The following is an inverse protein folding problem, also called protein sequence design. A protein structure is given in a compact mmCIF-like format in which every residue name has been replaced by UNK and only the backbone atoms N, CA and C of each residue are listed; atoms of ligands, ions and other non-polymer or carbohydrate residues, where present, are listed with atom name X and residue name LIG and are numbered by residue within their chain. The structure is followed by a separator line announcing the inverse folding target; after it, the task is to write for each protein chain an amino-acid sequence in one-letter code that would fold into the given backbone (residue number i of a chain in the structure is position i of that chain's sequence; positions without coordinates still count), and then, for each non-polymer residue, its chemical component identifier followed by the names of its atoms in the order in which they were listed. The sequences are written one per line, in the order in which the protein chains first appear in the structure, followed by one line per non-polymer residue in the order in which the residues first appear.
data_IF_995135023235
#
_entry.id   IF_995135023235
#
_cell.length_a   1.000
_cell.length_b   1.000
_cell.length_c   1.000
_cell.angle_alpha   90.00
_cell.angle_beta   90.00
_cell.angle_gamma   90.00
#
_symmetry.space_group_name_H-M   'P 1'
#
loop_
_entity.id
_entity.type
_entity.pdbx_description
1 polymer ?
#
# COMPACT_ATOMS: atom_id res chain seq x y z
N UNK A 1 16.16 5.44 -8.42
CA UNK A 1 14.64 5.83 -8.97
C UNK A 1 14.25 5.18 -10.41
N UNK A 2 13.92 4.14 -9.88
CA UNK A 2 12.95 3.34 -10.90
C UNK A 2 11.26 3.82 -11.16
N UNK A 3 10.62 4.12 -12.27
CA UNK A 3 9.40 4.57 -12.19
C UNK A 3 7.98 3.87 -11.92
N UNK A 4 8.67 2.39 -12.09
CA UNK A 4 7.55 1.40 -12.22
C UNK A 4 7.72 0.50 -10.78
N UNK A 5 7.90 0.99 -9.94
CA UNK A 5 7.80 0.70 -8.21
C UNK A 5 7.65 -1.11 -8.10
N UNK A 6 8.59 -1.99 -8.58
CA UNK A 6 8.32 -3.50 -8.31
C UNK A 6 7.58 -3.69 -9.29
N UNK A 7 8.05 -3.98 -10.51
CA UNK A 7 6.68 -4.93 -11.58
C UNK A 7 7.06 -4.06 -12.47
N UNK A 8 7.32 -3.10 -13.22
CA UNK A 8 7.35 -2.58 -14.49
C UNK A 8 9.07 -2.78 -15.06
N UNK A 9 9.35 -2.66 -16.41
CA UNK A 9 11.52 -2.19 -16.34
C UNK A 9 11.81 -2.47 -16.01
N UNK A 10 12.95 -3.12 -15.37
CA UNK A 10 13.70 -3.07 -14.92
C UNK A 10 15.18 -3.31 -15.23
N UNK A 11 16.38 -2.45 -14.37
CA UNK A 11 17.71 -3.08 -14.89
C UNK A 11 18.58 -2.89 -13.26
N UNK A 12 19.14 -4.32 -13.32
CA UNK A 12 19.69 -4.57 -12.55
C UNK A 12 21.36 -4.65 -12.66
N UNK A 13 22.78 -4.28 -12.25
CA UNK A 13 23.99 -4.15 -12.84
C UNK A 13 24.22 -5.38 -11.59
N UNK A 14 24.63 -6.46 -12.43
CA UNK A 14 25.15 -7.57 -10.99
C UNK A 14 26.73 -8.04 -12.17
N UNK A 15 27.76 -7.73 -11.31
CA UNK A 15 29.05 -8.03 -11.18
C UNK A 15 29.63 -9.26 -10.53
N UNK A 16 30.54 -10.33 -11.35
CA UNK A 16 30.78 -11.98 -11.00
C UNK A 16 32.31 -11.92 -10.52
N UNK A 17 32.77 -12.53 -10.01
CA UNK A 17 34.49 -13.32 -9.93
C UNK A 17 34.23 -13.73 -10.94
N UNK A 18 35.61 -14.17 -11.42
CA UNK A 18 35.68 -14.53 -12.61
C UNK A 18 35.82 -15.90 -13.41
N UNK A 19 35.91 -16.74 -12.20
CA UNK A 19 34.98 -18.45 -12.08
C UNK A 19 33.92 -18.19 -12.44
N UNK A 20 32.68 -17.50 -12.51
CA UNK A 20 31.79 -17.50 -12.50
C UNK A 20 31.57 -17.22 -14.23
N UNK A 21 32.20 -16.20 -14.29
CA UNK A 21 31.97 -15.90 -15.98
C UNK A 21 31.44 -16.64 -16.81
N UNK A 22 31.80 -17.38 -17.06
CA UNK A 22 31.12 -18.65 -17.83
C UNK A 22 29.85 -19.32 -17.87
N UNK A 23 29.07 -18.42 -16.13
CA UNK A 23 27.88 -19.15 -15.98
C UNK A 23 26.71 -18.36 -16.34
N UNK A 24 27.37 -16.83 -16.75
CA UNK A 24 26.53 -15.43 -17.16
C UNK A 24 25.66 -15.68 -18.32
N UNK A 25 24.71 -15.48 -18.26
CA UNK A 25 23.58 -15.29 -19.19
C UNK A 25 24.11 -14.89 -20.79
N UNK A 26 24.28 -15.78 -21.81
CA UNK A 26 24.64 -15.51 -23.11
C UNK A 26 23.48 -14.92 -23.76
N UNK A 27 23.26 -14.20 -25.28
CA UNK A 27 22.20 -13.93 -25.94
C UNK A 27 22.76 -13.85 -27.22
N UNK A 28 21.63 -14.21 -28.19
CA UNK A 28 21.81 -14.77 -29.69
C UNK A 28 22.43 -13.50 -30.52
N UNK A 29 22.29 -12.27 -29.89
CA UNK A 29 23.17 -10.85 -30.63
C UNK A 29 24.16 -11.19 -30.38
N UNK A 30 25.11 -11.07 -29.55
CA UNK A 30 26.55 -11.67 -29.22
C UNK A 30 27.21 -12.58 -29.99
N UNK A 31 26.72 -13.99 -30.30
CA UNK A 31 27.10 -15.08 -30.91
C UNK A 31 27.05 -16.24 -29.48
N UNK A 32 26.59 -15.86 -28.37
CA UNK A 32 26.38 -16.83 -27.29
C UNK A 32 25.10 -17.08 -27.06
N UNK A 33 24.73 -18.32 -27.61
CA UNK A 33 22.97 -18.10 -27.15
C UNK A 33 22.99 -19.11 -25.87
N UNK A 34 24.03 -19.75 -25.14
CA UNK A 34 24.10 -20.75 -24.01
C UNK A 34 23.31 -19.77 -22.59
N UNK A 35 22.49 -20.36 -22.17
CA UNK A 35 21.63 -19.74 -20.76
C UNK A 35 21.35 -18.33 -21.16
N UNK A 36 20.63 -18.25 -22.17
CA UNK A 36 19.50 -16.91 -22.66
C UNK A 36 18.52 -17.22 -21.61
N UNK A 37 18.40 -16.08 -20.66
CA UNK A 37 17.61 -15.47 -19.60
C UNK A 37 16.46 -14.45 -20.42
N UNK A 38 16.76 -14.19 -21.29
CA UNK A 38 15.58 -12.33 -21.85
C UNK A 38 15.88 -12.37 -23.29
N UNK A 39 15.17 -11.93 -23.70
CA UNK A 39 15.21 -11.28 -25.35
C UNK A 39 15.94 -9.95 -25.39
N UNK A 40 15.75 -9.49 -24.03
CA UNK A 40 16.80 -8.33 -23.52
C UNK A 40 18.09 -8.19 -23.19
N UNK A 41 19.34 -8.36 -23.81
CA UNK A 41 20.57 -8.46 -23.30
C UNK A 41 20.71 -7.72 -22.02
N UNK A 42 20.86 -6.43 -21.78
CA UNK A 42 20.86 -5.45 -20.75
C UNK A 42 19.90 -4.99 -20.06
N UNK A 43 18.74 -5.77 -19.99
CA UNK A 43 17.26 -5.37 -19.66
C UNK A 43 16.95 -4.43 -20.31
N UNK A 44 15.79 -3.22 -19.28
CA UNK A 44 15.05 -2.41 -19.74
C UNK A 44 16.33 -1.44 -19.97
N UNK A 45 17.45 -1.14 -20.60
CA UNK A 45 18.20 -0.16 -20.61
C UNK A 45 17.47 1.28 -20.76
N UNK A 46 16.69 1.62 -21.55
CA UNK A 46 15.85 3.02 -21.35
C UNK A 46 15.58 3.51 -20.55
N UNK A 47 15.30 3.02 -19.24
CA UNK A 47 15.14 3.47 -17.92
C UNK A 47 16.48 4.54 -17.61
N UNK A 48 17.37 3.86 -17.79
CA UNK A 48 18.33 4.35 -17.37
C UNK A 48 18.82 5.85 -17.11
N UNK A 49 17.97 6.72 -18.23
CA UNK A 49 18.11 8.19 -18.45
C UNK A 49 17.46 9.11 -17.34
N UNK A 50 16.27 8.09 -16.96
CA UNK A 50 15.76 8.71 -15.51
C UNK A 50 15.91 8.53 -14.35
N UNK A 51 17.11 7.30 -13.94
CA UNK A 51 17.75 7.58 -13.40
C UNK A 51 18.94 8.50 -13.20
N UNK A 52 19.74 8.77 -14.60
CA UNK A 52 20.54 9.15 -14.41
C UNK A 52 20.28 10.82 -14.42
N UNK A 53 19.14 11.26 -14.50
CA UNK A 53 18.31 12.71 -14.55
C UNK A 53 18.07 13.07 -12.88
N UNK A 54 17.14 11.88 -12.31
CA UNK A 54 17.52 12.06 -10.76
C UNK A 54 18.17 12.48 -9.55
N UNK A 55 19.73 11.48 -10.61
CA UNK A 55 20.78 11.98 -9.62
C UNK A 55 21.62 12.84 -9.99
N UNK A 56 21.26 13.65 -11.38
CA UNK A 56 21.75 14.79 -11.82
C UNK A 56 20.82 15.91 -10.89
N UNK A 57 20.02 15.62 -11.06
CA UNK A 57 19.03 16.93 -10.17
C UNK A 57 19.45 16.96 -8.78
N UNK A 58 18.95 15.68 -7.84
CA UNK A 58 19.02 15.64 -6.86
C UNK A 58 20.81 15.99 -6.32
N UNK A 59 21.83 15.62 -7.21
CA UNK A 59 23.10 15.90 -6.56
C UNK A 59 23.34 14.71 -4.79
N UNK A 60 24.66 14.61 -4.84
CA UNK A 60 25.45 13.63 -3.37
C UNK A 60 24.04 14.44 -2.17
N UNK A 61 24.03 15.53 -2.18
CA UNK A 61 23.50 16.38 -0.79
C UNK A 61 21.84 15.91 -0.91
N UNK A 62 21.26 16.37 -1.98
CA UNK A 62 19.67 16.20 -2.58
C UNK A 62 19.72 14.59 -1.98
N UNK A 63 20.18 13.65 -2.31
CA UNK A 63 20.11 11.99 -2.52
C UNK A 63 19.86 11.84 -0.95
N UNK A 64 21.38 12.01 -0.10
CA UNK A 64 21.43 12.27 1.22
C UNK A 64 19.93 12.34 2.20
N UNK A 65 19.71 13.44 1.82
CA UNK A 65 18.92 14.14 2.14
C UNK A 65 17.07 13.45 2.16
N UNK A 66 16.92 12.89 0.68
CA UNK A 66 16.11 12.72 0.29
C UNK A 66 15.46 11.34 1.37
N UNK A 67 16.87 10.24 1.73
CA UNK A 67 17.01 8.97 2.37
C UNK A 67 16.33 9.50 3.75
N UNK A 68 17.19 10.58 4.52
CA UNK A 68 17.30 10.98 5.61
C UNK A 68 15.85 10.99 6.14
N UNK A 69 15.07 12.45 5.05
CA UNK A 69 13.76 12.65 5.43
C UNK A 69 12.82 10.97 5.23
N UNK A 70 13.13 10.06 3.70
CA UNK A 70 12.10 9.29 4.08
C UNK A 70 11.95 8.62 5.39
N UNK A 71 13.10 7.88 5.78
CA UNK A 71 13.76 7.74 7.71
C UNK A 71 12.71 8.41 8.47
N UNK A 72 13.02 9.94 8.63
CA UNK A 72 12.60 10.59 9.37
C UNK A 72 10.73 10.21 9.23
N UNK A 73 9.83 10.54 8.03
CA UNK A 73 8.45 10.67 8.06
C UNK A 73 8.07 9.22 8.56
N UNK A 74 8.98 8.18 8.35
CA UNK A 74 8.46 6.82 8.61
C UNK A 74 8.38 7.10 10.18
N UNK A 75 9.31 6.98 11.13
CA UNK A 75 9.48 7.22 12.16
C UNK A 75 8.37 8.14 12.95
N UNK A 76 8.28 8.82 12.19
CA UNK A 76 7.62 9.87 12.64
C UNK A 76 6.20 9.45 13.00
N UNK A 77 5.48 8.79 11.74
CA UNK A 77 4.13 8.10 11.99
C UNK A 77 3.98 6.76 12.69
N UNK A 78 5.55 6.22 12.56
CA UNK A 78 5.45 5.41 13.66
C UNK A 78 5.16 5.40 15.47
N UNK A 79 5.88 6.69 15.71
CA UNK A 79 5.76 7.29 16.91
C UNK A 79 3.89 7.51 17.23
N UNK A 80 3.41 8.44 15.99
CA UNK A 80 2.00 8.80 16.11
C UNK A 80 0.82 7.81 16.02
N UNK A 81 1.38 5.99 15.62
CA UNK A 81 0.24 5.03 15.66
C UNK A 81 0.96 4.21 16.57
N UNK A 82 1.80 3.63 17.06
CA UNK A 82 2.64 2.81 17.96
C UNK A 82 1.90 2.25 19.08
N UNK A 83 0.99 3.37 19.71
CA UNK A 83 -0.20 2.75 21.15
C UNK A 83 -1.81 2.89 20.78
N UNK A 84 -1.77 2.78 18.93
CA UNK A 84 -2.97 2.61 18.56
C UNK A 84 -2.70 0.93 17.92
N UNK A 85 -2.01 0.68 16.91
CA UNK A 85 -2.14 -0.23 16.13
C UNK A 85 -1.14 -1.36 16.40
N UNK A 86 0.06 -0.99 17.52
CA UNK A 86 1.02 -1.55 17.43
C UNK A 86 2.30 -1.63 15.78
N UNK A 87 3.84 -1.43 16.35
CA UNK A 87 4.48 -1.50 15.08
C UNK A 87 5.52 -2.91 15.46
N UNK A 88 5.38 -3.76 14.20
CA UNK A 88 6.15 -4.82 13.90
C UNK A 88 7.35 -4.83 13.65
N UNK A 89 8.10 -5.41 14.28
CA UNK A 89 9.79 -5.09 13.60
C UNK A 89 9.92 -3.27 13.60
N UNK A 90 11.00 -3.82 14.76
CA UNK A 90 11.71 -1.73 15.07
C UNK A 90 13.35 -2.70 15.59
N UNK A 91 14.16 -1.55 15.28
CA UNK A 91 15.52 -2.08 15.76
C UNK A 91 15.35 -1.97 16.98
N UNK A 92 16.78 -1.89 17.56
CA UNK A 92 16.84 -2.22 19.30
C UNK A 92 17.22 -1.24 20.29
N UNK A 93 16.56 0.48 18.89
CA UNK A 93 16.65 1.15 19.62
C UNK A 93 15.13 1.61 19.58
N UNK A 94 14.44 1.09 19.01
CA UNK A 94 12.89 0.90 18.95
C UNK A 94 12.25 1.77 17.66
N UNK A 95 13.11 2.53 16.73
CA UNK A 95 13.43 2.68 15.39
C UNK A 95 13.05 2.02 14.07
N UNK A 96 12.05 2.12 13.06
CA UNK A 96 12.16 1.85 12.24
C UNK A 96 13.05 2.54 10.70
N UNK A 97 13.02 1.63 9.49
CA UNK A 97 13.43 2.32 8.35
C UNK A 97 12.82 3.25 7.90
N UNK A 98 12.75 2.85 6.49
CA UNK A 98 11.81 4.16 4.96
C UNK A 98 10.67 3.93 5.25
N UNK A 99 10.23 2.59 6.01
CA UNK A 99 8.48 1.82 5.95
C UNK A 99 8.19 1.21 7.67
N UNK A 100 7.53 1.05 7.78
CA UNK A 100 6.73 0.60 9.23
C UNK A 100 5.82 -0.36 9.18
N UNK A 101 5.49 -1.80 9.49
CA UNK A 101 4.99 -2.19 9.55
C UNK A 101 3.80 -2.37 10.53
N UNK A 102 2.14 -1.84 10.89
CA UNK A 102 1.23 -1.68 11.43
C UNK A 102 0.73 -3.13 11.76
N UNK A 103 0.62 -3.41 12.95
CA UNK A 103 -0.12 -4.77 13.27
C UNK A 103 -1.47 -4.87 13.45
N UNK A 104 -2.58 -5.88 12.46
CA UNK A 104 -3.31 -5.56 12.51
C UNK A 104 -4.02 -6.86 12.62
N UNK A 105 -3.39 -7.62 13.32
CA UNK A 105 -3.51 -9.49 13.44
C UNK A 105 -5.03 -9.71 14.81
N UNK A 106 -4.46 -8.86 15.66
CA UNK A 106 -5.37 -8.95 17.20
C UNK A 106 -6.65 -8.35 16.32
N UNK A 107 -6.81 -7.55 15.41
CA UNK A 107 -8.45 -6.70 16.02
C UNK A 107 -8.99 -7.57 14.98
N UNK A 108 -8.80 -8.80 14.30
CA UNK A 108 -9.78 -10.01 14.14
C UNK A 108 -10.72 -10.72 15.31
N UNK A 109 -9.70 -11.51 16.24
CA UNK A 109 -9.97 -11.36 17.43
C UNK A 109 -10.96 -10.93 18.03
N UNK A 110 -10.25 -9.19 18.27
CA UNK A 110 -11.02 -8.69 19.19
C UNK A 110 -12.79 -8.17 18.52
N UNK A 111 -12.98 -8.32 16.82
CA UNK A 111 -14.19 -7.33 16.79
C UNK A 111 -14.67 -7.90 15.27
N UNK A 112 -13.53 -8.45 14.53
CA UNK A 112 -13.70 -9.21 13.30
C UNK A 112 -13.25 -8.22 12.41
N UNK A 113 -12.86 -6.98 12.73
CA UNK A 113 -12.29 -6.22 11.60
C UNK A 113 -10.84 -6.64 10.96
N UNK A 114 -10.25 -6.87 9.84
CA UNK A 114 -9.21 -7.27 9.35
C UNK A 114 -8.37 -5.91 8.59
N UNK A 115 -7.39 -6.41 8.05
CA UNK A 115 -6.18 -4.84 7.58
C UNK A 115 -6.65 -5.16 6.41
N UNK A 116 -7.79 -5.77 5.77
CA UNK A 116 -8.35 -5.30 4.28
C UNK A 116 -9.30 -3.86 4.44
N UNK A 117 -10.12 -4.38 5.69
CA UNK A 117 -11.35 -3.08 5.88
C UNK A 117 -10.87 -2.29 6.17
N UNK A 118 -9.40 -1.72 7.13
CA UNK A 118 -9.00 -1.08 7.04
C UNK A 118 -8.21 -0.03 5.50
N UNK A 119 -7.97 -1.17 5.48
CA UNK A 119 -7.30 -0.35 3.47
C UNK A 119 -8.68 -0.07 2.92
N UNK A 120 -9.72 -0.67 3.07
CA UNK A 120 -10.84 -0.24 1.99
C UNK A 120 -11.61 0.99 2.86
N UNK A 121 -11.32 1.39 4.32
CA UNK A 121 -11.94 2.10 4.46
C UNK A 121 -11.06 3.46 4.42
N UNK A 122 -9.60 3.21 4.50
CA UNK A 122 -8.56 4.17 3.94
C UNK A 122 -8.99 4.64 1.99
N UNK A 123 -9.76 4.38 1.48
CA UNK A 123 -10.02 4.63 0.26
C UNK A 123 -11.59 5.96 0.49
N UNK A 124 -12.07 5.42 1.46
CA UNK A 124 -13.19 6.92 1.26
C UNK A 124 -12.56 7.50 2.20
N UNK A 125 -11.56 7.93 2.35
CA UNK A 125 -10.64 9.03 3.20
C UNK A 125 -10.16 9.62 2.15
N UNK A 126 -10.15 9.02 0.58
CA UNK A 126 -8.86 9.07 -0.44
C UNK A 126 -7.73 9.16 -0.77
N UNK A 127 -7.54 7.83 0.60
CA UNK A 127 -5.56 7.18 0.16
C UNK A 127 -6.11 6.06 -0.49
N UNK A 128 -4.95 5.91 -1.42
CA UNK A 128 -4.44 5.03 -1.82
C UNK A 128 -4.13 3.94 -0.83
N UNK A 129 -4.50 2.50 -0.62
CA UNK A 129 -4.78 1.31 0.27
C UNK A 129 -2.62 1.29 0.36
N UNK A 130 -2.48 0.92 1.49
CA UNK A 130 -0.97 0.69 1.54
C UNK A 130 -1.23 -0.95 1.40
N UNK A 131 0.01 -1.55 1.44
CA UNK A 131 0.59 -2.40 0.39
C UNK A 131 -0.01 -3.51 2.17
N UNK A 132 -0.89 -4.85 1.71
CA UNK A 132 -1.41 -5.58 2.63
C UNK A 132 -1.18 -7.15 2.79
N UNK A 133 -0.93 -7.37 3.95
CA UNK A 133 -0.47 -8.54 4.51
C UNK A 133 0.84 -9.06 4.16
N UNK A 134 2.41 -8.11 4.13
CA UNK A 134 3.07 -8.16 3.50
C UNK A 134 3.94 -7.29 4.29
N UNK A 135 5.69 -7.62 4.81
CA UNK A 135 5.89 -9.39 4.82
C UNK A 135 5.20 -10.03 5.55
N UNK A 136 3.89 -9.56 6.59
CA UNK A 136 3.63 -10.49 7.52
C UNK A 136 2.13 -10.78 7.01
N UNK A 137 1.34 -11.59 7.25
CA UNK A 137 -0.16 -11.29 6.99
C UNK A 137 -0.88 -10.87 8.46
N UNK A 138 -2.03 -10.34 7.43
CA UNK A 138 -2.76 -9.50 9.22
C UNK A 138 -1.96 -8.02 9.32
N UNK A 139 -0.88 -7.40 8.70
CA UNK A 139 -0.43 -6.44 8.46
C UNK A 139 -0.61 -5.27 7.46
N UNK A 140 -0.36 -4.03 7.60
CA UNK A 140 -0.46 -2.89 6.77
C UNK A 140 1.43 -2.51 6.47
N UNK A 141 1.78 -2.50 6.00
CA UNK A 141 2.90 -2.03 5.00
C UNK A 141 2.73 -0.13 4.86
N UNK A 142 3.02 0.62 5.63
CA UNK A 142 3.31 2.09 5.26
C UNK A 142 4.53 2.71 4.91
N UNK A 143 4.57 3.12 3.87
CA UNK A 143 5.77 3.91 3.16
C UNK A 143 5.84 5.28 2.90
N UNK A 144 5.80 6.27 3.84
CA UNK A 144 5.34 7.70 3.78
C UNK A 144 6.49 8.29 2.25
N UNK A 145 7.45 7.79 2.21
CA UNK A 145 8.88 8.01 1.31
C UNK A 145 9.32 10.07 2.04
N UNK A 146 10.22 9.91 1.15
CA UNK A 146 10.47 11.53 1.29
C UNK A 146 9.63 12.70 0.85
N UNK A 147 8.62 12.28 -0.11
CA UNK A 147 7.73 13.13 -1.17
C UNK A 147 6.67 13.60 0.13
N UNK A 148 6.09 13.07 0.74
CA UNK A 148 4.71 13.88 1.64
C UNK A 148 5.38 14.70 2.31
N UNK A 149 4.14 15.67 2.79
CA UNK A 149 4.52 16.79 3.51
C UNK A 149 4.28 16.98 5.15
N UNK A 150 4.50 17.20 5.88
CA UNK A 150 4.54 17.31 7.25
C UNK A 150 2.83 17.21 7.01
N UNK A 151 1.88 18.31 6.77
CA UNK A 151 0.67 18.12 6.78
C UNK A 151 -0.01 17.01 6.18
N UNK A 152 0.63 16.34 5.24
CA UNK A 152 -0.23 15.21 4.90
C UNK A 152 0.19 13.99 6.07
N UNK A 153 1.25 13.67 6.55
CA UNK A 153 1.92 13.35 7.40
C UNK A 153 0.53 13.01 8.72
N UNK A 154 0.45 14.55 9.30
CA UNK A 154 -0.56 14.68 10.02
C UNK A 154 -1.49 14.25 9.84
N UNK A 155 -2.71 14.79 8.90
CA UNK A 155 -3.50 13.99 8.03
C UNK A 155 -3.71 12.64 8.39
N UNK A 156 -2.70 11.92 7.39
CA UNK A 156 -2.80 10.45 7.45
C UNK A 156 -3.23 9.98 9.41
N UNK A 157 -2.52 10.53 9.81
CA UNK A 157 -2.05 10.34 11.31
C UNK A 157 -3.96 10.37 11.92
N UNK A 158 -4.57 11.35 11.40
CA UNK A 158 -5.70 11.79 11.66
C UNK A 158 -6.72 10.67 11.19
N UNK A 159 -6.51 10.15 10.40
CA UNK A 159 -7.52 8.97 9.11
C UNK A 159 -7.20 8.16 10.08
N UNK A 160 -6.07 7.36 10.43
CA UNK A 160 -5.61 6.16 10.86
C UNK A 160 -6.08 6.42 12.19
N UNK A 161 -6.01 7.35 13.36
CA UNK A 161 -6.88 7.38 13.99
C UNK A 161 -8.53 7.20 14.27
N UNK A 162 -8.94 8.20 13.22
CA UNK A 162 -10.35 8.08 12.74
C UNK A 162 -10.97 6.79 12.84
N UNK A 163 -9.83 5.90 12.04
CA UNK A 163 -10.75 4.53 11.51
C UNK A 163 -10.72 4.02 12.97
N UNK A 164 -9.48 4.16 13.67
CA UNK A 164 -8.97 3.23 15.07
C UNK A 164 -10.39 3.29 15.96
N UNK A 165 -11.04 4.78 15.84
CA UNK A 165 -12.44 4.89 16.88
C UNK A 165 -13.27 4.00 16.52
N UNK A 166 -13.08 4.16 14.64
CA UNK A 166 -14.66 3.36 14.26
C UNK A 166 -14.58 1.65 15.02
N UNK A 167 -13.20 1.55 14.94
CA UNK A 167 -12.95 0.17 15.26
C UNK A 167 -13.47 -0.29 17.03
N UNK A 168 -12.88 0.77 17.33
CA UNK A 168 -13.32 0.81 18.96
C UNK A 168 -14.90 0.97 19.10
N UNK A 169 -15.15 1.68 18.11
CA UNK A 169 -16.65 1.74 18.12
C UNK A 169 -17.79 -0.39 17.75
N UNK A 170 -16.92 -1.15 17.07
CA UNK A 170 -17.27 -2.05 16.57
C UNK A 170 -16.95 -2.74 18.32
N UNK A 171 -15.78 -2.93 18.50
CA UNK A 171 -15.75 -3.98 19.99
C UNK A 171 -16.49 -3.40 20.60
N UNK A 172 -17.00 -2.36 21.18
CA UNK A 172 -17.81 -1.72 22.25
C UNK A 172 -19.06 -2.26 22.11
N UNK A 173 -19.52 -2.56 20.33
CA UNK A 173 -21.23 -3.14 20.58
C UNK A 173 -21.64 -1.30 20.21
N UNK A 174 -21.42 -0.32 19.90
CA UNK A 174 -21.66 1.26 19.33
C UNK A 174 -21.61 0.97 17.95
N UNK A 175 -21.25 0.51 17.33
CA UNK A 175 -21.62 -0.19 15.91
C UNK A 175 -22.06 -1.76 15.62
N UNK A 176 -22.47 -1.81 14.88
CA UNK A 176 -23.07 -3.54 14.54
C UNK A 176 -21.73 -4.26 13.58
N UNK A 177 -21.54 -5.41 14.48
CA UNK A 177 -20.49 -6.03 13.60
C UNK A 177 -20.85 -6.64 12.51
N UNK A 178 -21.41 -6.81 11.57
CA UNK A 178 -22.09 -7.13 10.31
C UNK A 178 -22.25 -6.10 9.73
N UNK A 179 -22.29 -5.09 9.78
CA UNK A 179 -23.04 -3.36 9.21
C UNK A 179 -22.46 -2.75 9.58
N UNK A 180 -21.49 -1.48 9.40
CA UNK A 180 -20.41 -1.08 9.82
C UNK A 180 -19.51 -0.39 8.74
N UNK A 181 -19.22 0.90 8.83
CA UNK A 181 -18.93 1.56 8.16
C UNK A 181 -17.30 1.06 7.43
N UNK A 182 -16.63 0.20 8.12
CA UNK A 182 -15.32 0.00 7.87
C UNK A 182 -15.38 -2.09 7.08
N UNK A 183 -16.61 -3.10 7.48
CA UNK A 183 -16.83 -3.86 6.83
C UNK A 183 -17.91 -3.32 5.23
N UNK A 184 -18.00 -2.51 5.15
CA UNK A 184 -18.68 -1.89 3.81
C UNK A 184 -18.44 -0.84 3.13
N UNK A 185 -16.95 -0.26 3.78
CA UNK A 185 -16.20 0.80 2.95
C UNK A 185 -15.46 -0.33 1.62
N UNK A 186 -15.56 0.36 0.15
CA UNK A 186 -15.15 2.06 0.14
C UNK A 186 -16.66 2.10 0.09
N UNK A 187 -17.82 3.30 -0.18
CA UNK A 187 -18.87 3.76 -0.05
C UNK A 187 -18.28 4.55 -1.70
N UNK A 188 -18.85 4.30 -2.67
CA UNK A 188 -19.33 5.19 -3.97
C UNK A 188 -20.45 6.27 -3.82
N UNK A 189 -20.33 7.33 -4.82
CA UNK A 189 -21.20 8.15 -5.02
C UNK A 189 -22.49 7.47 -4.95
N UNK A 190 -22.66 6.64 -6.08
CA UNK A 190 -24.09 5.93 -6.45
C UNK A 190 -24.67 5.25 -5.16
N UNK A 191 -24.29 4.64 -4.41
CA UNK A 191 -24.67 4.11 -3.17
C UNK A 191 -24.95 5.56 -1.61
N UNK A 192 -24.57 6.20 -1.89
CA UNK A 192 -24.14 7.28 -1.07
C UNK A 192 -25.18 8.21 -1.26
N UNK A 193 -25.73 8.15 -2.89
CA UNK A 193 -26.97 9.49 -2.79
C UNK A 193 -28.23 8.39 -3.53
N UNK A 194 -28.02 7.26 -3.41
CA UNK A 194 -29.54 6.87 -3.65
C UNK A 194 -30.53 6.83 -2.23
N UNK A 195 -31.78 6.39 -3.00
CA UNK A 195 -32.99 6.84 -2.19
C UNK A 195 -32.94 5.71 -1.05
N UNK A 196 -32.65 4.34 -1.64
CA UNK A 196 -32.55 3.57 -0.15
C UNK A 196 -31.54 3.74 0.76
N UNK A 197 -30.84 3.80 1.96
CA UNK A 197 -30.29 3.72 2.24
C UNK A 197 -29.98 2.25 3.72
N UNK A 198 -30.15 1.13 3.50
CA UNK A 198 -29.95 0.30 4.28
C UNK A 198 -28.82 -0.03 5.30
N UNK A 199 -27.91 1.13 5.66
CA UNK A 199 -27.01 0.80 6.72
C UNK A 199 -27.77 0.97 8.03
N UNK A 200 -27.10 1.03 8.86
CA UNK A 200 -27.48 1.26 10.46
C UNK A 200 -25.99 2.75 11.17
N UNK A 201 -25.83 2.78 9.98
CA UNK A 201 -25.11 3.96 10.23
C UNK A 201 -24.94 5.23 9.36
N UNK A 202 -24.51 6.50 9.28
CA UNK A 202 -25.29 7.71 8.98
C UNK A 202 -24.36 7.94 7.13
N UNK A 203 -25.08 7.97 5.79
CA UNK A 203 -24.61 8.64 4.76
C UNK A 203 -22.96 9.42 5.15
N UNK A 204 -23.60 10.62 5.67
CA UNK A 204 -22.39 11.71 6.50
C UNK A 204 -21.17 10.82 7.28
N UNK A 205 -21.54 9.54 7.66
CA UNK A 205 -20.40 8.59 8.45
C UNK A 205 -19.71 8.21 7.29
N UNK A 206 -20.58 7.73 6.22
CA UNK A 206 -19.98 6.85 5.36
C UNK A 206 -18.83 7.73 4.42
N UNK A 207 -19.78 8.72 3.76
CA UNK A 207 -18.93 10.04 3.12
C UNK A 207 -17.96 10.90 3.20
N UNK A 208 -18.28 11.43 4.36
CA UNK A 208 -17.59 12.60 5.26
C UNK A 208 -16.96 12.22 6.47
N UNK A 209 -16.22 11.71 6.80
CA UNK A 209 -16.25 10.81 8.43
C UNK A 209 -15.16 12.09 8.70
N UNK A 210 -14.26 13.04 8.52
CA UNK A 210 -13.74 13.95 8.64
C UNK A 210 -13.66 15.23 7.84
N UNK A 211 -13.54 16.48 8.52
CA UNK A 211 -13.47 17.86 7.78
C UNK A 211 -12.90 17.96 6.39
N UNK A 212 -11.14 17.33 6.52
CA UNK A 212 -10.88 17.40 5.29
C UNK A 212 -11.18 16.81 3.65
N UNK A 213 -11.78 15.32 4.18
CA UNK A 213 -12.49 14.78 3.32
C UNK A 213 -13.71 15.42 3.14
N UNK A 214 -14.45 16.28 3.69
CA UNK A 214 -15.50 17.17 2.93
C UNK A 214 -15.17 17.85 1.95
N UNK A 215 -14.13 19.09 2.30
CA UNK A 215 -13.86 20.15 1.39
C UNK A 215 -13.09 19.33 0.44
N UNK A 216 -12.24 17.94 -0.09
CA UNK A 216 -11.48 17.39 -1.05
C UNK A 216 -12.05 16.13 -1.01
N UNK A 217 -13.65 16.01 -1.30
CA UNK A 217 -13.62 14.55 -1.43
C UNK A 217 -13.27 13.53 -2.93
N UNK A 218 -13.00 12.49 -2.86
CA UNK A 218 -12.42 11.40 -3.67
C UNK A 218 -13.35 10.86 -3.99
N UNK A 219 -14.45 10.17 -4.57
CA UNK A 219 -15.59 9.58 -4.88
C UNK A 219 -14.67 7.89 -5.53
N UNK A 220 -14.50 6.96 -5.05
CA UNK A 220 -14.73 5.72 -5.16
C UNK A 220 -15.69 5.14 -6.62
N UNK A 221 -15.03 4.82 -7.67
CA UNK A 221 -15.70 4.08 -8.97
C UNK A 221 -16.84 2.71 -8.29
N UNK A 222 -16.26 2.23 -7.26
CA UNK A 222 -16.83 0.81 -7.28
C UNK A 222 -16.60 0.48 -5.53
N UNK A 223 -17.99 -0.25 -5.32
CA UNK A 223 -18.12 -0.90 -4.21
C UNK A 223 -16.79 -1.97 -3.92
N UNK A 224 -17.11 -2.61 -2.66
CA UNK A 224 -16.48 -3.60 -1.88
C UNK A 224 -16.72 -4.95 -3.03
N UNK A 225 -15.09 -5.01 -3.42
CA UNK A 225 -14.80 -6.59 -4.10
C UNK A 225 -14.55 -7.63 -3.41
N UNK A 226 -14.91 -8.72 -4.03
CA UNK A 226 -14.50 -10.20 -3.26
C UNK A 226 -13.55 -10.40 -4.11
N UNK A 227 -12.09 -10.16 -3.64
CA UNK A 227 -10.85 -10.29 -4.53
C UNK A 227 -10.47 -11.98 -4.40
N UNK A 228 -11.01 -12.44 -3.63
CA UNK A 228 -10.91 -14.31 -3.20
C UNK A 228 -11.62 -14.66 -4.44
N UNK A 229 -13.34 -14.21 -4.90
CA UNK A 229 -13.96 -14.71 -6.19
C UNK A 229 -12.99 -14.17 -7.71
N UNK A 230 -13.06 -12.66 -7.23
CA UNK A 230 -12.01 -12.95 -8.09
C UNK A 230 -10.91 -12.99 -9.13
N UNK A 231 -10.19 -13.49 -7.81
CA UNK A 231 -9.00 -14.30 -7.66
C UNK A 231 -8.94 -15.86 -8.85
N UNK A 232 -10.03 -16.52 -7.56
CA UNK A 232 -10.56 -17.63 -7.93
C UNK A 232 -11.00 -18.73 -9.29
N UNK A 233 -12.61 -16.98 -9.67
CA UNK A 233 -13.17 -18.11 -10.32
C UNK A 233 -13.44 -17.21 -11.88
N UNK A 234 -12.99 -15.85 -11.78
CA UNK A 234 -12.63 -14.81 -13.07
C UNK A 234 -11.29 -15.07 -14.00
N UNK A 235 -10.83 -16.38 -13.95
CA UNK A 235 -9.80 -16.72 -15.08
C UNK A 235 -10.68 -17.38 -15.83
N UNK A 236 -10.57 -17.41 -16.60
CA UNK A 236 -11.25 -18.48 -17.78
C UNK A 236 -10.44 -19.65 -18.09
N UNK A 237 -11.11 -20.97 -17.33
CA UNK A 237 -10.54 -22.28 -17.54
C UNK A 237 -10.57 -22.39 -18.87
N UNK A 238 -9.36 -23.16 -19.09
CA UNK A 238 -9.85 -23.78 -20.85
C UNK A 238 -10.77 -24.41 -20.70
N UNK A 239 -11.38 -25.01 -19.61
CA UNK A 239 -12.10 -26.34 -19.51
C UNK A 239 -13.41 -25.77 -18.61
N UNK A 240 -13.62 -24.61 -17.87
CA UNK A 240 -14.47 -24.15 -17.23
C UNK A 240 -15.74 -22.92 -17.79
N UNK A 241 -16.86 -23.64 -17.88
CA UNK A 241 -18.01 -22.92 -17.75
C UNK A 241 -18.30 -21.70 -16.97
N UNK A 242 -18.05 -20.48 -17.41
CA UNK A 242 -19.07 -19.48 -16.20
C UNK A 242 -20.11 -19.75 -15.73
N UNK A 243 -20.57 -20.27 -14.86
CA UNK A 243 -21.98 -20.42 -13.87
C UNK A 243 -21.61 -18.80 -13.12
#
# INVERSE_FOLDING_TARGET
ASPHGGGGPGVGPVGVAEHLVPFLPGHFMFGNEANQVSAAPYGSAGILPITYGYICMMGTEGLTRATKTAILSANYLAACLKDTYGIVYSGATGFVGHEMILDCRYLHDMCGISENDIAKRLMDFGYHAPTLSFPVHGTLMIEPTESESLWELDNFVLVMKTIWEEIQEVKDGRADKEDNVLINAPHPEYEVVADEWNHSYSRAKAAYPIESVRENKFWINVARVDNTLGDRKLLPTRYGKFD
#
